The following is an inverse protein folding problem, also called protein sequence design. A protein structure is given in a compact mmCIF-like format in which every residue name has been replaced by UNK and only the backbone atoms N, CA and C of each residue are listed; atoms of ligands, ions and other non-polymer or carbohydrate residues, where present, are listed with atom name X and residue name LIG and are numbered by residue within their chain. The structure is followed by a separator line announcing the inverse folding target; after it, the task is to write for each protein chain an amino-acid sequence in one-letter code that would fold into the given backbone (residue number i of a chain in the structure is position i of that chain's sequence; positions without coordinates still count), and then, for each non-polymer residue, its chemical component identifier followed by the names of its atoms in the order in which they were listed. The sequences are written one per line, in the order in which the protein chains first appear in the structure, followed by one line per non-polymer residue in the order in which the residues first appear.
data_IF_750316924220
#
_entry.id   IF_750316924220
#
_cell.length_a   1.000
_cell.length_b   1.000
_cell.length_c   1.000
_cell.angle_alpha   90.00
_cell.angle_beta   90.00
_cell.angle_gamma   90.00
#
_symmetry.space_group_name_H-M   'P 1'
#
loop_
_entity.id
_entity.type
_entity.pdbx_description
1 polymer ?
#
# COMPACT_ATOMS: atom_id res chain seq x y z
N UNK A 1 -63.40 -7.85 -20.87
CA UNK A 1 -62.41 -7.30 -21.48
C UNK A 1 -61.27 -6.78 -20.57
N UNK A 2 -60.15 -7.56 -20.16
CA UNK A 2 -59.51 -7.46 -19.05
C UNK A 2 -58.43 -6.92 -19.65
N UNK A 3 -57.64 -5.92 -19.37
CA UNK A 3 -55.93 -5.94 -20.07
C UNK A 3 -55.00 -6.63 -19.17
N UNK A 4 -54.05 -7.25 -19.51
CA UNK A 4 -53.38 -7.75 -18.37
C UNK A 4 -52.07 -6.57 -17.83
N UNK A 5 -51.60 -6.54 -16.90
CA UNK A 5 -51.06 -5.90 -16.43
C UNK A 5 -49.74 -5.97 -16.46
N UNK A 6 -48.74 -4.77 -16.77
CA UNK A 6 -47.11 -5.29 -17.37
C UNK A 6 -46.53 -5.92 -16.24
N UNK A 7 -45.65 -6.67 -16.41
CA UNK A 7 -44.99 -7.24 -15.22
C UNK A 7 -43.85 -6.40 -15.04
N UNK A 8 -43.55 -6.02 -14.08
CA UNK A 8 -42.30 -5.17 -13.86
C UNK A 8 -41.54 -4.83 -14.05
N UNK A 9 -40.99 -3.91 -15.15
CA UNK A 9 -39.56 -3.24 -15.06
C UNK A 9 -38.96 -2.84 -13.28
N UNK A 10 -38.59 -3.96 -12.84
CA UNK A 10 -37.85 -3.65 -11.93
C UNK A 10 -36.35 -3.27 -12.80
N UNK A 11 -35.94 -2.38 -12.44
CA UNK A 11 -34.20 -2.00 -12.71
C UNK A 11 -33.63 -2.94 -12.49
N UNK A 12 -32.95 -3.92 -13.61
CA UNK A 12 -32.16 -5.58 -12.79
C UNK A 12 -31.56 -4.93 -12.20
N UNK A 13 -31.32 -5.51 -11.26
CA UNK A 13 -30.35 -5.24 -9.87
C UNK A 13 -28.73 -6.43 -10.50
N UNK A 14 -28.19 -5.93 -11.24
CA UNK A 14 -26.54 -6.37 -11.34
C UNK A 14 -26.55 -6.85 -10.71
N UNK A 15 -25.99 -8.30 -10.47
CA UNK A 15 -25.74 -9.09 -9.81
C UNK A 15 -24.67 -8.83 -9.37
N UNK A 16 -23.32 -9.42 -8.32
CA UNK A 16 -21.69 -8.34 -7.96
C UNK A 16 -21.49 -9.73 -8.29
N UNK A 17 -21.06 -9.40 -9.35
CA UNK A 17 -19.70 -10.71 -10.66
C UNK A 17 -18.45 -10.09 -11.01
N UNK A 18 -17.87 -10.87 -10.93
CA UNK A 18 -16.37 -10.25 -11.66
C UNK A 18 -17.00 -9.60 -13.13
N UNK A 19 -17.40 -10.20 -13.50
CA UNK A 19 -17.38 -9.81 -14.85
C UNK A 19 -18.65 -8.62 -14.89
N UNK A 20 -19.66 -8.20 -14.30
CA UNK A 20 -20.14 -7.34 -14.26
C UNK A 20 -19.14 -5.99 -13.50
N UNK A 21 -18.84 -6.35 -13.22
CA UNK A 21 -17.76 -5.52 -12.37
C UNK A 21 -16.79 -4.55 -13.15
N UNK A 22 -15.90 -5.69 -14.05
CA UNK A 22 -15.29 -5.66 -15.31
C UNK A 22 -16.01 -4.43 -16.63
N UNK A 23 -17.49 -5.35 -16.32
CA UNK A 23 -18.68 -4.11 -17.24
C UNK A 23 -18.52 -2.70 -16.98
N UNK A 24 -19.22 -2.72 -15.31
CA UNK A 24 -19.14 -1.43 -15.27
C UNK A 24 -18.25 -0.54 -15.34
N UNK A 25 -16.85 -1.26 -14.79
CA UNK A 25 -15.34 -0.21 -14.89
C UNK A 25 -15.11 0.16 -16.50
N UNK A 26 -15.68 -0.56 -17.40
CA UNK A 26 -15.19 -0.52 -18.60
C UNK A 26 -16.17 0.80 -19.30
N UNK A 27 -17.62 0.82 -18.60
CA UNK A 27 -18.48 1.72 -18.80
C UNK A 27 -17.96 3.21 -18.73
N UNK A 28 -17.30 3.31 -17.24
CA UNK A 28 -16.72 3.84 -16.29
C UNK A 28 -15.56 4.81 -17.42
N UNK A 29 -14.91 3.76 -17.58
CA UNK A 29 -13.74 4.98 -18.56
C UNK A 29 -13.46 4.98 -20.07
N UNK A 30 -14.65 4.34 -20.58
CA UNK A 30 -14.41 4.52 -21.77
C UNK A 30 -16.12 5.14 -22.56
N UNK A 31 -17.08 4.48 -21.97
CA UNK A 31 -18.72 5.49 -22.21
C UNK A 31 -18.51 6.95 -23.12
N UNK A 32 -18.61 7.11 -23.99
CA UNK A 32 -18.63 9.06 -23.88
C UNK A 32 -19.57 9.30 -23.28
N UNK A 33 -20.80 8.88 -22.94
CA UNK A 33 -21.67 9.38 -22.46
C UNK A 33 -21.77 9.64 -20.67
N UNK A 34 -21.46 11.25 -19.93
CA UNK A 34 -21.34 11.20 -18.70
C UNK A 34 -22.25 10.75 -17.61
N UNK A 35 -23.89 10.41 -17.94
CA UNK A 35 -24.66 9.77 -17.00
C UNK A 35 -24.39 8.48 -16.93
N UNK A 36 -24.24 7.69 -18.05
CA UNK A 36 -23.92 6.47 -17.91
C UNK A 36 -22.68 6.20 -16.98
N UNK A 37 -21.60 6.53 -17.41
CA UNK A 37 -20.41 7.31 -16.50
C UNK A 37 -20.34 7.17 -15.11
N UNK A 38 -21.33 8.06 -14.58
CA UNK A 38 -21.98 8.72 -13.60
C UNK A 38 -23.30 7.26 -12.75
N UNK A 39 -23.86 6.78 -13.75
CA UNK A 39 -24.35 5.50 -13.40
C UNK A 39 -23.03 4.56 -12.92
N UNK A 40 -22.39 4.07 -13.33
CA UNK A 40 -21.03 3.08 -12.76
C UNK A 40 -20.50 3.06 -12.07
N UNK A 41 -20.03 4.61 -11.75
CA UNK A 41 -19.56 5.09 -10.81
C UNK A 41 -20.34 4.66 -9.25
N UNK A 42 -21.73 5.02 -9.42
CA UNK A 42 -22.71 5.25 -8.54
C UNK A 42 -22.57 3.54 -7.65
N UNK A 43 -22.80 2.68 -8.96
CA UNK A 43 -22.89 1.11 -8.70
C UNK A 43 -21.46 0.47 -8.45
N UNK A 44 -20.27 0.52 -8.63
CA UNK A 44 -18.80 0.31 -8.14
C UNK A 44 -18.94 0.88 -7.10
N UNK A 45 -19.15 1.97 -6.75
CA UNK A 45 -19.33 2.34 -5.52
C UNK A 45 -19.69 1.68 -4.32
N UNK A 46 -21.45 1.40 -4.63
CA UNK A 46 -21.76 0.46 -3.89
C UNK A 46 -21.13 -0.89 -3.97
N UNK A 47 -20.88 -1.62 -5.04
CA UNK A 47 -19.93 -2.75 -5.42
C UNK A 47 -18.67 -2.78 -4.44
N UNK A 48 -18.41 -2.29 -3.92
CA UNK A 48 -17.22 -1.71 -3.19
C UNK A 48 -17.32 -1.72 -1.66
N UNK A 49 -18.61 -1.27 -0.89
CA UNK A 49 -19.00 -1.04 -0.05
C UNK A 49 -19.64 -2.22 0.26
N UNK A 50 -20.01 -3.82 -0.71
CA UNK A 50 -20.43 -4.69 -0.25
C UNK A 50 -19.61 -5.69 0.71
N UNK A 51 -20.57 -6.91 1.11
CA UNK A 51 -19.77 -8.14 1.67
C UNK A 51 -18.93 -8.71 0.58
N UNK A 52 -19.15 -9.20 -0.10
CA UNK A 52 -18.65 -9.81 -1.51
C UNK A 52 -17.87 -9.06 -2.06
N UNK A 53 -17.46 -8.16 -2.02
CA UNK A 53 -15.88 -7.07 -2.61
C UNK A 53 -14.67 -7.27 -1.66
N UNK A 54 -14.59 -8.17 -0.26
CA UNK A 54 -13.61 -8.73 0.35
C UNK A 54 -13.20 -10.14 -0.52
N UNK A 55 -13.91 -10.73 -1.25
CA UNK A 55 -13.94 -12.26 -2.20
C UNK A 55 -13.50 -11.68 -3.59
N UNK A 56 -14.57 -10.47 -4.46
CA UNK A 56 -13.89 -10.11 -5.70
C UNK A 56 -13.18 -9.25 -6.04
N UNK A 57 -11.98 -8.43 -5.09
CA UNK A 57 -11.28 -7.95 -5.53
C UNK A 57 -10.00 -8.22 -5.76
N UNK A 58 -10.07 -9.76 -5.13
CA UNK A 58 -8.97 -10.51 -5.54
C UNK A 58 -8.83 -11.12 -6.63
N UNK A 59 -9.95 -11.23 -7.65
CA UNK A 59 -10.18 -12.03 -8.76
C UNK A 59 -9.89 -10.99 -9.81
N UNK A 60 -9.97 -9.82 -9.40
CA UNK A 60 -9.71 -8.29 -10.19
C UNK A 60 -8.28 -7.86 -10.14
N UNK A 61 -7.12 -8.70 -9.34
CA UNK A 61 -5.96 -8.85 -9.44
C UNK A 61 -5.09 -9.61 -10.52
N UNK A 62 -5.99 -10.19 -10.95
CA UNK A 62 -5.45 -11.63 -12.02
C UNK A 62 -4.49 -10.85 -12.89
N UNK A 63 -3.56 -11.55 -13.60
CA UNK A 63 -2.60 -10.93 -14.34
C UNK A 63 -3.22 -10.96 -15.73
N UNK A 64 -3.95 -11.63 -16.10
CA UNK A 64 -4.74 -11.41 -17.54
C UNK A 64 -5.71 -10.06 -17.63
N UNK A 65 -6.01 -8.96 -16.35
CA UNK A 65 -6.70 -8.04 -16.22
C UNK A 65 -6.02 -6.69 -16.61
N UNK A 66 -6.73 -5.81 -16.82
CA UNK A 66 -6.41 -4.41 -17.39
C UNK A 66 -6.08 -3.80 -16.48
N UNK A 67 -4.81 -2.58 -16.22
CA UNK A 67 -4.11 -2.15 -14.96
C UNK A 67 -5.60 -1.28 -14.25
N UNK A 68 -6.41 -0.84 -14.90
CA UNK A 68 -7.33 -0.58 -14.44
C UNK A 68 -8.51 -1.15 -13.31
N UNK A 69 -8.72 -2.27 -14.04
CA UNK A 69 -9.15 -3.23 -13.26
C UNK A 69 -8.60 -4.03 -12.41
N UNK A 70 -7.40 -3.93 -12.31
CA UNK A 70 -6.27 -4.64 -11.28
C UNK A 70 -6.11 -3.32 -9.75
N UNK A 71 -6.50 -2.17 -10.41
CA UNK A 71 -6.37 -0.88 -9.56
C UNK A 71 -7.18 -0.62 -8.78
N UNK A 72 -9.18 -1.01 -9.65
CA UNK A 72 -10.03 -1.24 -8.72
C UNK A 72 -10.06 -2.24 -7.94
N UNK A 73 -9.67 -3.57 -7.89
CA UNK A 73 -9.45 -4.54 -6.75
C UNK A 73 -8.49 -3.92 -5.71
N UNK A 74 -7.53 -3.47 -6.21
CA UNK A 74 -6.54 -2.99 -4.74
C UNK A 74 -7.22 -1.86 -4.29
N UNK A 75 -7.58 -0.90 -5.23
CA UNK A 75 -8.47 0.38 -4.50
C UNK A 75 -9.77 -0.51 -3.33
N UNK A 76 -10.41 -1.31 -3.71
CA UNK A 76 -11.08 -2.02 -2.84
C UNK A 76 -10.80 -2.94 -1.86
N UNK A 77 -9.96 -3.43 -2.02
CA UNK A 77 -9.20 -3.88 -0.74
C UNK A 77 -8.76 -3.15 0.43
N UNK A 78 -8.34 -1.24 -0.16
CA UNK A 78 -7.97 -0.53 0.59
C UNK A 78 -9.48 -0.03 1.53
N UNK A 79 -10.12 -0.20 0.74
CA UNK A 79 -11.54 0.92 1.38
C UNK A 79 -11.97 -0.42 1.95
N UNK A 80 -12.24 -1.54 1.71
CA UNK A 80 -12.64 -2.52 2.80
C UNK A 80 -11.87 -2.47 4.12
N UNK A 81 -10.55 -2.79 4.07
CA UNK A 81 -9.78 -2.04 5.31
C UNK A 81 -9.53 -1.18 6.09
N UNK A 82 -9.79 -0.07 5.59
CA UNK A 82 -9.55 0.92 5.95
C UNK A 82 -11.35 1.77 6.98
N UNK A 83 -12.99 1.27 6.48
CA UNK A 83 -13.90 1.47 6.47
C UNK A 83 -14.97 0.35 7.11
N UNK A 84 -14.42 -0.97 6.69
CA UNK A 84 -15.31 -2.27 6.54
C UNK A 84 -14.67 -3.21 7.72
N UNK A 85 -13.03 -2.68 8.18
CA UNK A 85 -12.67 -3.58 9.03
C UNK A 85 -12.94 -4.37 10.45
N UNK A 86 -14.19 -3.49 11.16
CA UNK A 86 -14.84 -4.49 11.85
C UNK A 86 -16.35 -5.46 11.29
N UNK A 87 -15.97 -5.54 10.03
CA UNK A 87 -16.59 -6.54 9.06
C UNK A 87 -15.46 -8.06 9.07
N UNK A 88 -14.33 -7.60 9.35
CA UNK A 88 -13.55 -8.74 9.14
C UNK A 88 -13.15 -9.79 10.71
N UNK A 89 -13.46 -10.96 10.69
CA UNK A 89 -13.17 -11.89 12.02
C UNK A 89 -11.98 -11.81 12.29
N UNK A 90 -11.29 -11.68 13.45
CA UNK A 90 -9.74 -11.54 13.98
C UNK A 90 -8.73 -13.01 13.54
N UNK A 91 -9.70 -14.10 13.35
CA UNK A 91 -9.29 -15.09 12.70
C UNK A 91 -8.56 -15.26 11.32
N UNK A 92 -9.04 -14.32 10.20
CA UNK A 92 -9.25 -14.14 8.86
C UNK A 92 -7.81 -13.01 9.20
N UNK A 93 -7.38 -12.43 10.11
CA UNK A 93 -6.36 -11.49 10.00
C UNK A 93 -4.78 -11.79 9.64
N UNK A 94 -4.56 -12.62 9.58
CA UNK A 94 -3.24 -13.47 9.36
C UNK A 94 -2.98 -13.83 7.94
N UNK A 95 -4.53 -14.63 7.64
CA UNK A 95 -4.54 -14.50 6.14
C UNK A 95 -4.38 -13.75 5.20
N UNK A 96 -5.43 -12.69 5.88
CA UNK A 96 -5.55 -11.38 4.69
C UNK A 96 -4.22 -10.85 4.89
N UNK A 97 -3.05 -10.87 5.62
CA UNK A 97 -1.69 -10.28 5.32
C UNK A 97 -1.17 -10.99 4.93
N UNK A 98 -1.10 -12.22 5.20
CA UNK A 98 -0.40 -12.68 4.13
C UNK A 98 -0.58 -13.16 2.31
N UNK A 99 -1.60 -12.72 2.13
CA UNK A 99 -2.38 -12.48 0.95
C UNK A 99 -2.12 -11.41 0.39
N UNK A 100 -1.82 -10.02 1.18
CA UNK A 100 -1.29 -8.75 0.64
C UNK A 100 0.24 -8.94 0.45
N UNK A 101 0.79 -9.11 1.34
CA UNK A 101 2.06 -9.52 1.16
C UNK A 101 2.62 -10.00 -0.19
N UNK A 102 2.11 -11.52 -0.38
CA UNK A 102 2.29 -12.11 -1.61
C UNK A 102 1.74 -11.28 -3.00
N UNK A 103 0.66 -10.37 -2.53
CA UNK A 103 0.40 -10.02 -3.77
C UNK A 103 1.14 -8.38 -3.97
N UNK A 104 1.75 -8.13 -3.18
CA UNK A 104 2.54 -7.00 -3.17
C UNK A 104 3.89 -7.12 -3.86
N UNK A 105 4.34 -8.60 -3.50
CA UNK A 105 5.72 -8.99 -4.15
C UNK A 105 4.94 -9.57 -5.84
N UNK A 106 4.15 -9.59 -5.68
CA UNK A 106 3.80 -10.54 -7.60
C UNK A 106 3.52 -9.08 -8.33
N UNK A 107 2.92 -7.97 -7.48
CA UNK A 107 3.04 -6.52 -8.17
C UNK A 107 4.54 -6.13 -8.25
N UNK A 108 5.55 -6.55 -7.81
CA UNK A 108 6.98 -5.36 -7.19
C UNK A 108 7.11 -4.83 -8.78
N UNK A 109 6.87 -5.76 -9.90
CA UNK A 109 7.47 -5.43 -11.22
C UNK A 109 6.26 -5.49 -12.00
N UNK A 110 4.91 -4.99 -11.49
CA UNK A 110 4.14 -4.58 -12.32
C UNK A 110 3.32 -3.42 -12.26
N UNK A 111 2.25 -3.04 -12.56
CA UNK A 111 1.90 -1.69 -12.84
C UNK A 111 1.81 -0.84 -11.30
N UNK A 112 2.69 0.21 -11.44
CA UNK A 112 3.21 1.09 -9.91
C UNK A 112 1.98 1.80 -9.64
N UNK A 113 0.96 2.25 -9.92
CA UNK A 113 -0.15 2.58 -9.61
C UNK A 113 -0.88 1.92 -8.60
N UNK A 114 -1.10 0.15 -9.07
CA UNK A 114 -1.60 -1.01 -8.54
C UNK A 114 -0.81 -1.45 -6.89
N UNK A 115 0.55 -1.36 -7.15
CA UNK A 115 1.21 -1.82 -6.24
C UNK A 115 1.35 -1.02 -5.07
N UNK A 116 1.49 0.53 -5.35
CA UNK A 116 1.64 1.74 -4.19
C UNK A 116 -0.43 1.38 -3.80
N UNK A 117 -1.11 1.07 -4.44
CA UNK A 117 -2.37 0.72 -3.78
C UNK A 117 -2.49 -0.26 -3.32
N UNK A 118 -1.73 -1.42 -3.40
CA UNK A 118 -1.65 -2.32 -2.44
C UNK A 118 -0.80 -2.25 -0.76
N UNK A 119 0.30 -1.32 -1.28
CA UNK A 119 0.94 -0.83 -0.08
C UNK A 119 0.08 -0.05 0.78
N UNK A 120 -0.66 0.88 0.24
CA UNK A 120 -1.54 1.52 1.11
C UNK A 120 -2.56 0.84 1.69
N UNK A 121 -2.97 -0.43 1.35
CA UNK A 121 -4.15 -1.34 2.14
C UNK A 121 -3.25 -1.90 2.95
N UNK A 122 -2.21 -2.88 2.81
CA UNK A 122 -1.53 -2.81 3.80
C UNK A 122 -1.19 -2.29 4.85
N UNK A 123 -0.47 -0.64 4.66
CA UNK A 123 -0.41 0.47 5.83
C UNK A 123 -1.14 0.48 6.02
N UNK A 124 -2.98 0.39 5.85
CA UNK A 124 -3.54 0.28 6.62
C UNK A 124 -4.67 -0.24 7.69
N UNK A 125 -3.65 -1.78 7.03
CA UNK A 125 -4.25 -2.99 7.84
C UNK A 125 -3.32 -2.74 9.47
N UNK A 126 -1.74 -2.46 9.19
CA UNK A 126 -1.00 -2.29 9.99
C UNK A 126 -1.27 -1.64 11.03
N UNK A 127 -1.83 -0.01 10.70
CA UNK A 127 -2.56 1.04 11.54
C UNK A 127 -3.86 0.34 12.33
N UNK A 128 -4.40 -0.92 11.80
CA UNK A 128 -5.79 -1.47 12.61
C UNK A 128 -5.37 -2.49 13.61
N UNK A 129 -4.00 -3.07 13.55
CA UNK A 129 -3.61 -3.61 14.18
C UNK A 129 -2.58 -3.93 15.49
N UNK A 130 -1.92 -2.47 15.01
CA UNK A 130 -0.76 -1.92 15.70
C UNK A 130 -1.24 -0.98 17.42
N UNK A 131 -0.86 -1.24 18.13
CA UNK A 131 -0.14 -2.32 18.77
C UNK A 131 -0.39 -3.36 19.53
N UNK A 132 -1.73 -3.67 19.08
CA UNK A 132 -2.13 -4.88 20.01
C UNK A 132 -2.49 -6.18 19.56
N UNK A 133 -2.60 -6.34 18.34
CA UNK A 133 -2.52 -7.79 17.10
C UNK A 133 -1.04 -8.05 16.27
N UNK A 134 -0.54 -6.41 15.99
CA UNK A 134 0.78 -6.58 15.55
C UNK A 134 1.87 -6.09 16.32
N UNK A 135 2.62 -6.67 16.58
CA UNK A 135 3.88 -6.09 17.49
C UNK A 135 5.06 -5.64 16.62
N UNK A 136 5.73 -6.22 15.76
CA UNK A 136 6.44 -5.90 14.72
C UNK A 136 6.32 -5.65 13.28
N UNK A 137 5.57 -4.68 13.16
CA UNK A 137 4.69 -4.79 11.66
C UNK A 137 6.50 -4.66 10.79
N UNK A 138 6.80 -3.59 10.74
CA UNK A 138 8.06 -3.25 9.89
C UNK A 138 9.23 -4.37 9.96
N UNK A 139 9.46 -4.96 10.98
CA UNK A 139 10.60 -6.03 10.71
C UNK A 139 10.05 -7.78 10.07
N UNK A 140 8.38 -8.01 10.17
CA UNK A 140 7.99 -8.89 9.54
C UNK A 140 7.94 -8.40 8.31
N UNK A 141 7.70 -7.05 7.57
CA UNK A 141 7.95 -6.69 6.38
C UNK A 141 8.88 -6.76 5.90
N UNK A 142 10.27 -6.12 6.85
CA UNK A 142 11.39 -6.38 6.05
C UNK A 142 12.17 -8.01 5.44
N UNK A 143 11.40 -8.82 6.67
CA UNK A 143 11.71 -10.42 6.30
C UNK A 143 10.83 -11.23 4.97
N UNK A 144 9.58 -10.23 5.27
CA UNK A 144 8.76 -11.07 3.85
C UNK A 144 9.58 -10.62 2.15
N UNK A 145 10.51 -9.43 2.39
CA UNK A 145 10.81 -8.82 0.89
C UNK A 145 12.36 -9.36 0.87
N UNK A 146 12.85 -9.64 1.61
CA UNK A 146 14.68 -10.70 1.75
C UNK A 146 14.18 -11.80 1.32
N UNK A 147 15.07 -11.88 0.20
CA UNK A 147 15.32 -12.83 -1.03
C UNK A 147 15.35 -14.11 0.12
N UNK A 148 13.93 -15.28 -0.03
CA UNK A 148 14.14 -16.43 0.63
C UNK A 148 14.96 -17.65 0.15
N UNK A 149 16.15 -17.60 1.13
CA UNK A 149 16.89 -18.98 0.68
C UNK A 149 16.34 -20.20 -0.10
N UNK A 150 16.32 -20.13 -1.58
CA UNK A 150 15.76 -21.40 -2.23
C UNK A 150 16.22 -23.07 -0.68
N UNK A 151 14.85 -22.93 -0.16
CA UNK A 151 15.59 -24.27 0.08
C UNK A 151 15.74 -25.43 -0.15
N UNK A 152 17.10 -25.63 0.29
CA UNK A 152 17.52 -26.94 -0.75
C UNK A 152 16.59 -28.39 -0.66
N UNK A 153 16.02 -28.55 -1.41
CA UNK A 153 15.38 -30.10 -1.71
C UNK A 153 13.71 -29.64 -2.15
N UNK A 154 13.83 -29.26 -3.69
CA UNK A 154 12.99 -30.14 -4.25
C UNK A 154 11.77 -29.57 -4.80
N UNK A 155 11.34 -27.70 -5.30
CA UNK A 155 10.32 -27.12 -5.39
C UNK A 155 10.75 -27.22 -6.95
N UNK A 156 10.70 -28.03 -8.17
CA UNK A 156 10.30 -28.49 -8.99
C UNK A 156 8.84 -27.22 -9.82
N UNK A 157 8.98 -25.70 -10.16
CA UNK A 157 7.53 -25.62 -9.98
C UNK A 157 7.43 -23.50 -10.21
N UNK A 158 8.02 -23.34 -11.40
CA UNK A 158 7.87 -21.83 -11.48
C UNK A 158 8.54 -21.32 -11.06
N UNK A 159 10.10 -21.06 -11.38
CA UNK A 159 10.87 -19.65 -10.94
C UNK A 159 10.40 -18.15 -11.56
N UNK A 160 9.16 -17.81 -10.45
CA UNK A 160 9.54 -15.94 -10.68
C UNK A 160 10.58 -15.89 -10.77
N UNK A 161 11.67 -15.56 -11.80
CA UNK A 161 12.56 -14.64 -11.59
C UNK A 161 12.41 -13.48 -10.42
N UNK A 162 12.59 -13.84 -9.12
CA UNK A 162 12.45 -12.54 -7.95
C UNK A 162 13.88 -11.46 -8.09
N UNK A 163 13.21 -10.34 -9.28
CA UNK A 163 14.17 -9.45 -9.23
C UNK A 163 14.06 -8.68 -7.85
N UNK A 164 15.70 -9.27 -7.52
CA UNK A 164 16.17 -8.46 -5.63
C UNK A 164 15.33 -6.78 -5.83
N UNK A 165 16.16 -6.03 -6.77
CA UNK A 165 15.79 -4.76 -6.61
C UNK A 165 14.53 -4.23 -6.79
N UNK A 166 13.12 -4.92 -7.95
CA UNK A 166 12.04 -4.75 -7.53
C UNK A 166 11.30 -4.81 -6.00
N UNK A 167 11.81 -5.92 -5.90
CA UNK A 167 11.60 -6.19 -3.89
C UNK A 167 11.54 -5.23 -3.55
N UNK A 168 13.06 -4.95 -3.29
CA UNK A 168 13.24 -3.24 -2.56
C UNK A 168 12.94 -2.08 -2.61
N UNK A 169 12.73 -2.04 -4.12
CA UNK A 169 11.70 -0.85 -4.08
C UNK A 169 10.50 -0.89 -3.65
N UNK A 170 9.64 -2.04 -3.40
CA UNK A 170 8.37 -2.37 -3.29
C UNK A 170 8.44 -2.76 -1.84
N UNK A 171 9.39 -3.16 -0.98
CA UNK A 171 9.51 -2.64 0.38
C UNK A 171 9.83 -1.14 0.89
N UNK A 172 10.51 -0.25 -0.05
CA UNK A 172 10.71 1.12 0.31
C UNK A 172 9.50 2.06 -0.04
N UNK A 173 8.57 1.34 -1.15
CA UNK A 173 6.98 1.94 -1.13
C UNK A 173 6.42 1.87 0.00
N UNK A 174 6.40 0.61 0.69
CA UNK A 174 5.54 0.22 1.52
C UNK A 174 5.72 1.00 2.94
N UNK A 175 7.29 1.04 3.39
CA UNK A 175 7.45 1.82 4.45
C UNK A 175 7.55 3.29 3.99
N UNK A 176 6.90 3.59 3.28
CA UNK A 176 7.01 5.35 2.66
C UNK A 176 5.55 5.69 3.63
N UNK A 177 5.12 4.71 2.19
CA UNK A 177 3.34 4.87 2.95
C UNK A 177 2.45 4.73 3.88
N UNK A 178 3.30 4.06 4.47
CA UNK A 178 2.91 3.79 6.27
C UNK A 178 2.95 4.77 7.12
N UNK A 179 3.77 5.72 7.28
CA UNK A 179 3.86 7.11 7.91
C UNK A 179 2.35 7.86 7.28
N UNK A 180 2.73 7.82 5.58
CA UNK A 180 1.49 8.95 4.96
C UNK A 180 0.24 8.75 5.29
N UNK A 181 -0.03 7.48 5.03
CA UNK A 181 -1.85 6.89 5.83
C UNK A 181 -2.05 6.91 7.00
N UNK A 182 -0.82 6.93 8.41
CA UNK A 182 -1.28 7.18 9.24
C UNK A 182 -1.70 9.05 9.73
N UNK A 183 -0.64 9.75 8.82
CA UNK A 183 -1.05 11.32 8.66
C UNK A 183 -2.40 11.55 7.97
N UNK A 184 -2.78 10.83 6.89
CA UNK A 184 -3.98 10.82 6.31
C UNK A 184 -5.16 10.32 7.02
N UNK A 185 -5.34 9.55 7.72
CA UNK A 185 -6.29 8.75 8.64
C UNK A 185 -7.02 9.93 9.48
N UNK A 186 -8.01 9.72 9.73
CA UNK A 186 -8.87 10.26 10.55
C UNK A 186 -9.19 9.26 12.01
N UNK A 187 -8.42 9.69 12.99
CA UNK A 187 -7.91 8.97 13.79
C UNK A 187 -8.50 9.86 15.42
N UNK A 188 -9.38 9.37 16.59
CA UNK A 188 -9.26 10.01 17.93
C UNK A 188 -8.16 10.09 18.44
N UNK A 189 -8.34 11.17 19.06
CA UNK A 189 -6.56 11.82 20.00
C UNK A 189 -5.75 10.36 20.46
N UNK A 190 -6.38 9.90 21.25
CA UNK A 190 -6.24 8.66 22.24
C UNK A 190 -5.25 7.42 21.26
N UNK A 191 -6.07 7.33 20.16
CA UNK A 191 -5.45 6.27 19.33
C UNK A 191 -4.48 6.92 18.03
N UNK A 192 -4.16 7.98 18.03
CA UNK A 192 -3.55 8.60 17.00
C UNK A 192 -2.31 8.67 18.31
N UNK A 193 -1.93 9.15 18.73
CA UNK A 193 -1.21 9.12 20.27
C UNK A 193 -0.56 7.26 20.53
N UNK A 194 -1.69 6.47 20.75
CA UNK A 194 -0.74 5.55 20.86
C UNK A 194 0.12 4.83 18.92
N UNK A 195 -1.10 5.33 17.91
CA UNK A 195 -0.59 4.52 16.92
C UNK A 195 1.49 5.43 16.42
N UNK A 196 1.37 7.14 16.97
CA UNK A 196 2.50 7.21 16.98
C UNK A 196 3.60 7.00 17.92
N UNK A 197 3.29 6.43 18.87
CA UNK A 197 4.37 6.01 20.16
C UNK A 197 4.73 4.81 19.01
N UNK A 198 3.85 4.16 18.91
CA UNK A 198 4.48 2.21 18.18
C UNK A 198 4.79 3.03 17.04
N UNK A 199 4.83 3.73 15.71
CA UNK A 199 5.43 3.88 14.70
C UNK A 199 6.73 4.29 15.01
N UNK A 200 6.78 5.49 15.87
CA UNK A 200 8.12 5.67 16.31
C UNK A 200 9.05 4.90 16.81
N UNK A 201 8.30 3.61 17.87
CA UNK A 201 9.41 2.53 17.94
C UNK A 201 9.87 1.85 16.72
N UNK A 202 9.40 1.26 16.24
CA UNK A 202 9.34 0.86 14.32
C UNK A 202 10.71 1.58 13.45
N UNK A 203 10.88 2.74 13.90
CA UNK A 203 12.05 3.49 13.25
C UNK A 203 13.47 2.81 13.90
N UNK A 204 13.41 2.64 14.68
CA UNK A 204 15.17 1.40 14.90
C UNK A 204 15.09 0.45 13.94
N UNK A 205 14.22 0.02 13.42
CA UNK A 205 14.59 -0.87 12.22
C UNK A 205 14.53 -0.75 10.99
N UNK A 206 13.63 0.61 10.67
CA UNK A 206 13.46 1.44 9.24
C UNK A 206 15.12 2.52 9.07
N UNK A 207 15.16 2.91 10.22
CA UNK A 207 16.96 3.34 9.92
C UNK A 207 18.04 3.23 9.54
N UNK A 208 18.59 1.64 10.28
CA UNK A 208 19.21 1.28 9.89
C UNK A 208 19.63 0.35 8.45
N UNK A 209 18.30 0.15 8.25
CA UNK A 209 17.75 -0.04 6.76
C UNK A 209 18.04 0.78 5.78
N UNK A 210 17.34 2.12 5.95
CA UNK A 210 17.58 3.24 4.77
C UNK A 210 19.15 3.57 5.04
N UNK A 211 19.68 3.79 5.73
CA UNK A 211 21.38 4.20 5.85
C UNK A 211 22.11 2.73 4.88
N UNK A 212 21.89 1.52 5.29
CA UNK A 212 22.28 1.12 4.66
C UNK A 212 22.10 0.88 2.91
N UNK A 213 21.23 1.27 2.77
CA UNK A 213 20.59 1.23 1.33
C UNK A 213 21.20 2.34 0.51
N UNK A 214 21.41 3.25 1.18
CA UNK A 214 21.93 4.99 0.84
C UNK A 214 23.32 4.64 0.77
N UNK A 215 23.89 3.86 1.55
CA UNK A 215 25.09 3.62 1.83
C UNK A 215 25.96 2.86 1.08
N UNK A 216 25.46 2.29 0.38
CA UNK A 216 25.83 0.87 0.04
C UNK A 216 26.27 1.39 -1.89
N UNK A 217 27.10 0.54 -2.46
CA UNK A 217 27.62 1.20 -3.94
C UNK A 217 26.95 0.32 -4.97
N UNK A 218 26.32 -0.94 -4.34
CA UNK A 218 25.01 -1.93 -5.21
C UNK A 218 23.84 -1.18 -5.21
N UNK A 219 23.65 -0.45 -4.25
CA UNK A 219 22.32 0.58 -4.79
C UNK A 219 22.15 1.43 -6.01
N UNK A 220 21.40 1.14 -6.46
CA UNK A 220 21.00 1.94 -7.69
C UNK A 220 20.58 3.47 -7.71
N UNK A 221 20.38 4.15 -8.13
CA UNK A 221 20.00 5.81 -7.86
C UNK A 221 18.22 6.06 -7.69
N UNK A 222 17.70 4.97 -8.36
CA UNK A 222 16.46 4.76 -7.74
C UNK A 222 15.70 4.37 -6.41
N UNK A 223 16.70 3.06 -5.84
CA UNK A 223 16.67 2.77 -4.56
C UNK A 223 17.22 3.58 -3.41
N UNK A 224 18.05 4.67 -4.04
CA UNK A 224 18.65 5.94 -2.89
C UNK A 224 17.85 6.84 -3.27
N UNK A 225 17.04 7.29 -4.24
CA UNK A 225 15.99 7.93 -4.26
C UNK A 225 14.67 7.47 -3.56
N UNK A 226 14.28 6.45 -3.84
CA UNK A 226 13.24 5.86 -2.45
C UNK A 226 13.42 5.99 -1.46
N UNK A 227 14.47 5.65 -1.15
CA UNK A 227 15.04 6.17 0.52
C UNK A 227 15.27 7.39 0.91
N UNK A 228 15.69 8.22 0.59
CA UNK A 228 14.99 9.36 0.04
C UNK A 228 13.71 10.00 1.02
N UNK A 229 12.53 9.68 -0.26
CA UNK A 229 11.77 9.83 0.35
C UNK A 229 10.87 9.06 1.31
N UNK A 230 11.51 7.61 1.54
CA UNK A 230 10.92 7.20 2.62
C UNK A 230 11.16 8.35 4.17
N UNK A 231 12.64 8.05 4.17
CA UNK A 231 13.44 9.14 4.92
C UNK A 231 12.38 10.10 5.28
N UNK A 232 12.13 11.29 4.50
CA UNK A 232 11.11 12.30 4.31
C UNK A 232 9.77 11.58 4.79
N UNK A 233 8.64 11.18 4.35
CA UNK A 233 7.59 10.69 5.11
C UNK A 233 7.68 10.32 7.23
N UNK A 234 8.74 9.73 7.07
CA UNK A 234 9.09 9.36 8.43
C UNK A 234 9.23 10.46 9.35
N UNK A 235 9.73 11.67 9.05
CA UNK A 235 10.00 12.89 9.44
C UNK A 235 9.10 13.57 10.17
N UNK A 236 7.76 13.61 9.80
CA UNK A 236 6.22 13.77 10.18
C UNK A 236 5.82 13.13 11.47
N UNK A 237 6.62 12.52 11.59
CA UNK A 237 5.95 11.61 13.12
C UNK A 237 6.20 12.12 14.32
N UNK A 238 7.50 12.95 14.33
CA UNK A 238 7.75 13.37 15.81
C UNK A 238 8.83 12.35 16.44
N UNK A 239 9.47 11.87 15.41
CA UNK A 239 10.28 10.51 15.65
C UNK A 239 11.75 11.95 16.38
N UNK A 240 12.32 11.13 17.45
CA UNK A 240 13.25 11.98 18.02
C UNK A 240 14.44 11.48 16.98
N UNK A 241 14.80 12.65 16.37
CA UNK A 241 15.93 12.57 15.43
C UNK A 241 17.10 12.49 15.68
N UNK A 242 17.43 12.06 17.38
CA UNK A 242 18.69 12.01 17.80
C UNK A 242 19.31 10.52 17.36
N UNK A 243 18.39 9.88 16.91
CA UNK A 243 19.24 8.70 16.21
C UNK A 243 19.30 8.36 14.88
N UNK A 244 19.03 9.85 13.99
CA UNK A 244 18.84 10.12 12.39
C UNK A 244 19.63 10.61 12.01
N UNK A 245 20.61 11.32 12.99
CA UNK A 245 21.88 12.47 12.35
C UNK A 245 22.95 11.84 12.01
N UNK A 246 22.94 10.72 11.88
CA UNK A 246 24.06 9.84 10.69
C UNK A 246 23.11 9.86 9.25
N UNK A 247 22.00 9.26 9.52
CA UNK A 247 21.16 8.90 8.18
C UNK A 247 21.19 10.73 7.69
N UNK A 248 21.24 11.66 8.26
CA UNK A 248 20.63 12.86 8.03
C UNK A 248 22.07 13.21 6.87
N UNK A 249 23.20 13.06 7.55
CA UNK A 249 24.71 13.52 7.28
C UNK A 249 25.34 12.64 6.21
N UNK A 250 24.30 11.20 5.67
CA UNK A 250 24.20 10.53 4.86
C UNK A 250 23.83 11.43 3.79
N UNK A 251 22.59 11.33 3.58
CA UNK A 251 22.21 12.60 2.74
C UNK A 251 22.72 13.66 2.20
N UNK A 252 23.73 14.55 2.90
CA UNK A 252 24.66 15.64 2.14
C UNK A 252 25.75 14.98 1.18
N UNK A 253 25.70 13.42 1.88
CA UNK A 253 27.15 13.07 0.41
C UNK A 253 25.82 12.23 -0.73
N UNK A 254 24.68 12.32 -0.74
CA UNK A 254 23.93 12.26 -2.01
C UNK A 254 23.74 13.59 -2.69
N UNK A 255 24.15 14.48 -2.64
CA UNK A 255 23.83 15.70 -2.92
C UNK A 255 25.21 15.41 -3.98
N UNK A 256 26.17 15.13 -3.95
CA UNK A 256 26.87 14.96 -5.15
C UNK A 256 26.69 14.49 -6.17
N UNK A 257 25.79 13.60 -6.17
CA UNK A 257 25.23 12.95 -7.16
C UNK A 257 24.02 14.09 -7.94
N UNK A 258 24.33 13.84 -9.33
CA UNK A 258 23.32 15.01 -9.63
C UNK A 258 21.81 14.52 -9.84
N UNK A 259 22.01 13.14 -10.36
CA UNK A 259 20.17 12.20 -10.73
C UNK A 259 19.43 12.16 -9.08
N UNK A 260 20.06 12.24 -7.83
CA UNK A 260 19.69 12.62 -6.55
C UNK A 260 19.46 13.88 -5.84
N UNK A 261 20.12 15.04 -6.30
CA UNK A 261 20.27 15.78 -5.92
C UNK A 261 18.90 16.39 -5.48
N UNK A 262 18.08 16.88 -6.01
CA UNK A 262 16.72 17.67 -5.81
C UNK A 262 16.16 16.67 -4.22
N UNK A 263 15.84 15.57 -4.23
CA UNK A 263 15.15 14.71 -3.85
C UNK A 263 15.83 14.64 -2.04
N UNK A 264 17.97 14.78 -2.48
CA UNK A 264 18.33 15.01 -1.50
C UNK A 264 17.96 16.50 -0.46
N UNK A 265 18.14 17.39 -1.49
CA UNK A 265 17.72 18.79 -0.95
C UNK A 265 16.26 18.83 -0.22
N UNK A 266 15.60 17.85 -0.88
CA UNK A 266 14.11 17.66 0.00
C UNK A 266 14.04 17.36 1.26
N UNK A 267 14.49 16.42 1.15
CA UNK A 267 14.92 15.81 2.37
C UNK A 267 15.42 16.06 3.60
N UNK A 268 16.60 16.91 3.17
CA UNK A 268 17.68 17.96 4.09
C UNK A 268 16.43 18.92 4.68
N UNK A 269 16.41 19.35 3.84
CA UNK A 269 14.75 20.47 4.20
C UNK A 269 13.91 20.04 5.15
N UNK A 270 13.57 19.17 4.63
CA UNK A 270 12.39 18.47 5.33
C UNK A 270 12.63 18.13 7.23
N UNK A 271 13.58 17.34 7.05
CA UNK A 271 14.36 16.52 8.18
C UNK A 271 15.03 17.63 9.40
N UNK A 272 15.34 18.77 8.81
CA UNK A 272 15.92 20.10 9.69
C UNK A 272 14.38 21.02 10.38
N UNK A 273 13.71 21.56 9.22
CA UNK A 273 12.93 22.39 9.43
C UNK A 273 11.41 21.32 10.39
N UNK A 274 11.89 20.33 10.93
CA UNK A 274 10.66 19.68 11.86
C UNK A 274 11.03 20.37 12.83
N UNK A 275 9.92 20.79 13.56
CA UNK A 275 10.24 21.32 15.24
C UNK A 275 10.48 20.70 16.12
N UNK A 276 11.92 21.14 16.67
CA UNK A 276 12.41 19.91 17.55
C UNK A 276 11.05 19.59 18.86
N UNK A 277 10.46 18.57 18.96
CA UNK A 277 9.56 18.17 19.86
C UNK A 277 10.06 17.90 21.36
N UNK A 278 11.23 18.77 21.41
CA UNK A 278 11.69 19.18 22.80
C UNK A 278 11.75 20.31 23.43
N UNK A 279 11.24 21.07 22.41
CA UNK A 279 10.61 22.52 23.07
C UNK A 279 9.58 22.85 24.45
#
# INVERSE_FOLDING_TARGET
MELPANPGDSPVELELTVENVESALYQLYFDPDMERKNEAQKWLTQAQASAQAWQFCWALLAPDKLPEVQFFGASTLHTKISHHWSDLPSDQHDSLRMQLLSNILLFSSGPKMVLTRLCVALASMALNLIPQAWSQPVADMVRAFQPQKPDSEGSSGSEATQDPQAHCLALLELLTVLPEEFQSRRLAQARRAQLREALAGEWAVVCPLLRQLLQSQDSSNQVKEKVLRCLSSWTGLDVTLGDSHELVQDCFTALSNPELFDSAVETIVTAISQPDSQR
#
